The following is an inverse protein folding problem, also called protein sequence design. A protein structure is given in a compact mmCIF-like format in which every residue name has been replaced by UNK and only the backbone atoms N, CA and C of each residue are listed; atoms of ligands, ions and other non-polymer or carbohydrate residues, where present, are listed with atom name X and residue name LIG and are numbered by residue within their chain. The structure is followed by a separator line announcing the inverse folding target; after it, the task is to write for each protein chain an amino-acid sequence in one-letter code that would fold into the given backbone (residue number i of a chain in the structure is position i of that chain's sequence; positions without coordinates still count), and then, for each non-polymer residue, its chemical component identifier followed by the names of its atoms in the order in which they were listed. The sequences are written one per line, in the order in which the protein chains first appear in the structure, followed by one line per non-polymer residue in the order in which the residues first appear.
data_IF_437613366529
#
_entry.id   IF_437613366529
#
_cell.length_a   1.000
_cell.length_b   1.000
_cell.length_c   1.000
_cell.angle_alpha   90.00
_cell.angle_beta   90.00
_cell.angle_gamma   90.00
#
_symmetry.space_group_name_H-M   'P 1'
#
loop_
_entity.id
_entity.type
_entity.pdbx_description
1 polymer ?
#
# COMPACT_ATOMS: atom_id res chain seq x y z
N UNK A 1 10.38 -16.30 -0.19
CA UNK A 1 10.33 -14.99 0.17
C UNK A 1 9.16 -14.31 -1.15
N UNK A 2 7.86 -13.32 -0.60
CA UNK A 2 6.85 -13.59 -1.39
C UNK A 2 6.21 -14.49 -2.03
N UNK A 3 5.61 -15.69 -0.51
CA UNK A 3 5.01 -16.48 -1.16
C UNK A 3 3.78 -16.85 0.28
N UNK A 4 2.65 -16.59 -0.20
CA UNK A 4 1.47 -16.76 0.68
C UNK A 4 0.46 -18.11 0.64
N UNK A 5 0.08 -18.37 1.15
CA UNK A 5 -1.09 -19.35 1.33
C UNK A 5 -2.52 -18.98 1.73
N UNK A 6 -2.48 -17.34 2.12
CA UNK A 6 -3.46 -17.14 2.94
C UNK A 6 -4.29 -15.94 1.25
N UNK A 7 -6.03 -16.15 1.32
CA UNK A 7 -6.76 -15.74 0.55
C UNK A 7 -7.09 -14.08 0.57
N UNK A 8 -7.24 -13.33 0.09
CA UNK A 8 -7.58 -12.56 0.13
C UNK A 8 -8.73 -11.54 -0.49
N UNK A 9 -9.80 -10.93 -0.10
CA UNK A 9 -11.18 -10.67 -0.79
C UNK A 9 -11.04 -8.79 -0.50
N UNK A 10 -10.97 -8.50 -2.40
CA UNK A 10 -10.60 -7.25 -2.60
C UNK A 10 -11.98 -6.39 -2.77
N UNK A 11 -12.86 -5.35 -1.63
CA UNK A 11 -13.66 -4.56 -2.43
C UNK A 11 -12.87 -2.85 -2.84
N UNK A 12 -13.27 -2.70 -4.01
CA UNK A 12 -12.84 -1.58 -4.05
C UNK A 12 -13.07 -0.60 -5.55
N UNK A 13 -12.96 0.70 -5.41
CA UNK A 13 -13.58 1.52 -6.51
C UNK A 13 -12.17 1.94 -7.01
N UNK A 14 -11.90 2.13 -8.64
CA UNK A 14 -11.00 2.91 -9.09
C UNK A 14 -9.67 2.50 -8.99
N UNK A 15 -8.76 3.24 -9.40
CA UNK A 15 -7.28 3.23 -9.82
C UNK A 15 -6.61 2.57 -9.18
N UNK A 16 -6.53 2.89 -7.71
CA UNK A 16 -5.57 2.45 -6.60
C UNK A 16 -6.04 1.01 -6.34
N UNK A 17 -7.57 0.72 -5.74
CA UNK A 17 -7.66 -0.83 -6.20
C UNK A 17 -7.12 -1.83 -7.58
N UNK A 18 -7.35 -1.05 -8.70
CA UNK A 18 -7.00 -2.11 -9.85
C UNK A 18 -5.55 -2.25 -9.50
N UNK A 19 -4.69 -0.97 -9.37
CA UNK A 19 -3.12 -0.67 -9.45
C UNK A 19 -2.57 -1.97 -7.94
N UNK A 20 -3.47 -1.60 -7.14
CA UNK A 20 -2.82 -2.66 -6.09
C UNK A 20 -3.23 -4.32 -6.17
N UNK A 21 -4.16 -4.78 -6.98
CA UNK A 21 -4.71 -5.87 -7.25
C UNK A 21 -3.85 -6.10 -8.63
N UNK A 22 -3.23 -5.50 -9.33
CA UNK A 22 -2.44 -5.91 -10.83
C UNK A 22 -0.89 -6.14 -10.23
N UNK A 23 -0.47 -4.84 -8.84
CA UNK A 23 1.02 -5.21 -8.53
C UNK A 23 0.65 -6.68 -7.71
N UNK A 24 -0.11 -7.16 -6.95
CA UNK A 24 -0.11 -8.34 -6.19
C UNK A 24 -0.06 -9.30 -7.47
N UNK A 25 -1.04 -9.28 -8.46
CA UNK A 25 -1.48 -10.65 -9.69
C UNK A 25 0.37 -10.56 -10.42
N UNK A 26 0.76 -9.06 -10.25
CA UNK A 26 2.17 -9.11 -10.83
C UNK A 26 2.36 -9.75 -12.67
N UNK A 27 1.60 -9.64 -13.12
CA UNK A 27 1.10 -10.06 -14.62
C UNK A 27 2.15 -9.27 -15.41
N UNK A 28 2.90 -9.94 -16.83
CA UNK A 28 3.76 -9.13 -17.66
C UNK A 28 2.93 -7.93 -18.03
N UNK A 29 3.87 -6.94 -18.22
CA UNK A 29 3.35 -5.55 -18.57
C UNK A 29 2.34 -4.55 -17.22
N UNK A 30 1.69 -5.25 -16.18
CA UNK A 30 0.77 -5.05 -15.15
C UNK A 30 1.40 -3.04 -15.22
N UNK A 31 2.87 -3.20 -14.21
CA UNK A 31 3.27 -1.90 -14.30
C UNK A 31 3.56 -0.52 -15.60
N UNK A 32 3.80 -1.15 -16.69
CA UNK A 32 3.64 -0.40 -18.05
C UNK A 32 2.46 0.07 -18.16
N UNK A 33 1.34 -0.63 -18.13
CA UNK A 33 -0.23 -0.25 -18.02
C UNK A 33 -1.05 0.72 -17.15
N UNK A 34 0.01 0.80 -16.04
CA UNK A 34 -0.56 1.96 -15.24
C UNK A 34 0.24 3.11 -15.25
N UNK A 35 1.55 3.09 -16.48
CA UNK A 35 2.16 4.14 -16.24
C UNK A 35 3.60 4.35 -15.98
N UNK A 36 3.89 3.04 -14.79
CA UNK A 36 5.13 2.73 -13.89
C UNK A 36 6.56 3.37 -14.86
N UNK A 37 6.38 2.41 -15.99
CA UNK A 37 7.61 2.34 -16.64
C UNK A 37 7.22 2.55 -18.18
N UNK A 38 8.11 3.21 -19.13
CA UNK A 38 7.57 2.69 -20.65
C UNK A 38 7.76 1.37 -21.35
N UNK A 39 6.42 1.02 -21.70
CA UNK A 39 5.95 0.03 -22.33
C UNK A 39 7.34 -0.52 -23.01
N UNK A 40 8.14 0.29 -23.80
CA UNK A 40 9.26 -0.25 -24.42
C UNK A 40 10.49 -0.32 -22.93
N UNK A 41 10.44 0.15 -22.35
CA UNK A 41 11.48 0.57 -21.57
C UNK A 41 11.67 -0.60 -20.03
N UNK A 42 10.45 -1.36 -19.73
CA UNK A 42 10.13 -2.55 -19.01
C UNK A 42 11.47 -3.24 -18.44
N UNK A 43 12.16 -3.13 -18.06
CA UNK A 43 13.23 -4.51 -17.95
C UNK A 43 13.14 -6.12 -16.79
N UNK A 44 11.52 -5.96 -17.12
CA UNK A 44 10.52 -6.99 -15.91
C UNK A 44 11.21 -7.45 -14.27
N UNK A 45 11.26 -6.26 -14.07
CA UNK A 45 12.07 -6.16 -12.90
C UNK A 45 11.21 -6.91 -11.38
N UNK A 46 10.27 -7.54 -11.62
CA UNK A 46 9.34 -8.46 -10.99
C UNK A 46 8.79 -9.34 -11.36
N UNK A 47 9.39 -10.12 -12.52
CA UNK A 47 9.34 -11.06 -13.66
C UNK A 47 9.92 -12.79 -12.47
N UNK A 48 9.44 -13.43 -12.74
CA UNK A 48 9.31 -14.51 -11.78
C UNK A 48 9.60 -14.63 -9.93
N UNK A 49 9.07 -13.46 -9.47
CA UNK A 49 9.47 -12.95 -7.82
C UNK A 49 8.60 -13.60 -7.35
N UNK A 50 6.80 -13.02 -7.93
CA UNK A 50 5.86 -13.33 -7.14
C UNK A 50 5.00 -13.28 -8.21
N UNK A 51 3.50 -14.43 -7.56
CA UNK A 51 2.12 -14.07 -7.95
C UNK A 51 1.52 -14.28 -7.28
N UNK A 52 0.58 -13.38 -6.85
CA UNK A 52 -0.50 -13.26 -5.43
C UNK A 52 -2.36 -14.15 -6.10
N UNK A 53 -2.25 -13.99 -7.72
CA UNK A 53 -3.58 -14.43 -8.69
C UNK A 53 -4.32 -15.43 -7.55
N UNK A 54 -3.82 -16.44 -7.39
CA UNK A 54 -4.40 -17.63 -6.14
C UNK A 54 -4.80 -17.30 -5.01
N UNK A 55 -4.19 -16.19 -4.89
CA UNK A 55 -4.34 -15.71 -2.92
C UNK A 55 -5.57 -14.78 -3.45
N UNK A 56 -5.88 -14.32 -4.47
CA UNK A 56 -7.34 -13.19 -4.31
C UNK A 56 -8.24 -14.40 -4.73
N UNK A 57 -9.47 -14.81 -3.80
CA UNK A 57 -10.63 -15.46 -3.91
C UNK A 57 -11.86 -14.92 -4.83
N UNK A 58 -11.64 -13.39 -4.48
CA UNK A 58 -12.70 -12.43 -5.17
C UNK A 58 -12.30 -11.01 -5.03
N UNK A 59 -12.94 -10.43 -6.18
CA UNK A 59 -12.55 -8.81 -6.76
C UNK A 59 -13.77 -8.14 -6.92
N UNK A 60 -14.27 -7.42 -5.82
CA UNK A 60 -15.54 -6.61 -6.19
C UNK A 60 -15.51 -4.84 -6.72
N UNK A 61 -15.51 -4.53 -8.00
CA UNK A 61 -15.84 -3.34 -8.30
C UNK A 61 -17.07 -2.93 -7.89
N UNK A 62 -17.07 -2.05 -7.29
CA UNK A 62 -18.17 -1.29 -6.02
C UNK A 62 -18.27 -0.18 -6.80
N UNK A 63 -19.50 0.34 -6.40
CA UNK A 63 -20.06 1.47 -7.00
C UNK A 63 -19.30 3.04 -6.97
N UNK A 64 -19.31 3.83 -7.92
CA UNK A 64 -18.21 4.94 -7.88
C UNK A 64 -19.25 5.69 -6.50
N UNK A 65 -18.35 6.00 -5.61
CA UNK A 65 -19.37 6.77 -4.31
C UNK A 65 -19.55 8.25 -4.56
N UNK A 66 -18.88 8.66 -5.67
CA UNK A 66 -19.36 10.23 -5.85
C UNK A 66 -20.61 10.04 -6.75
N UNK A 67 -21.18 9.24 -7.44
CA UNK A 67 -22.24 8.96 -7.85
C UNK A 67 -23.76 8.80 -6.74
N UNK A 68 -22.94 8.17 -5.45
CA UNK A 68 -24.07 7.95 -4.38
C UNK A 68 -24.84 9.00 -3.55
N UNK A 69 -25.73 8.37 -2.87
CA UNK A 69 -26.30 9.53 -2.26
C UNK A 69 -25.34 9.78 -0.67
N UNK A 70 -25.19 11.15 -0.31
CA UNK A 70 -23.91 11.02 1.15
C UNK A 70 -24.73 10.20 2.33
N UNK A 71 -26.06 9.56 2.27
CA UNK A 71 -26.09 8.97 3.60
C UNK A 71 -27.44 7.88 2.37
N UNK A 72 -27.02 6.65 2.89
CA UNK A 72 -27.60 5.44 2.54
C UNK A 72 -28.35 4.77 3.80
N UNK A 73 -29.67 4.33 3.70
CA UNK A 73 -30.06 4.17 4.75
C UNK A 73 -30.27 2.40 4.74
N UNK A 74 -30.13 1.91 3.98
CA UNK A 74 -30.03 0.65 3.52
C UNK A 74 -28.50 0.00 2.84
N UNK A 75 -27.37 0.70 3.51
CA UNK A 75 -25.79 0.63 2.73
C UNK A 75 -25.52 -1.17 2.69
N UNK A 76 -26.58 -1.89 2.95
CA UNK A 76 -26.16 -3.60 2.92
C UNK A 76 -26.13 -3.78 1.55
N UNK A 77 -26.73 -2.94 1.04
CA UNK A 77 -28.03 -3.31 -0.71
C UNK A 77 -26.98 -3.32 -1.63
N UNK A 78 -25.64 -2.39 -1.55
CA UNK A 78 -24.40 -2.05 -1.91
C UNK A 78 -23.36 -3.34 -2.05
N UNK A 79 -23.31 -3.71 -0.81
CA UNK A 79 -22.13 -4.83 -0.69
C UNK A 79 -22.95 -6.08 -1.91
N UNK A 80 -22.02 -6.89 -2.41
CA UNK A 80 -22.26 -8.32 -2.61
C UNK A 80 -22.86 -9.16 -1.97
N UNK A 81 -23.96 -9.90 -2.45
CA UNK A 81 -24.92 -10.54 -1.85
C UNK A 81 -24.60 -11.88 -1.62
N UNK A 82 -22.90 -12.55 -1.93
CA UNK A 82 -22.44 -13.34 -2.02
C UNK A 82 -21.28 -12.80 -1.79
N UNK A 83 -20.49 -13.04 -0.55
CA UNK A 83 -19.13 -13.30 -0.29
C UNK A 83 -18.11 -14.50 0.28
N UNK A 84 -18.05 -15.16 -0.44
CA UNK A 84 -16.78 -16.04 0.28
C UNK A 84 -15.92 -15.99 0.89
N UNK A 85 -15.43 -17.24 1.94
CA UNK A 85 -14.84 -17.32 2.83
C UNK A 85 -13.37 -16.75 2.81
N UNK A 86 -11.99 -15.99 3.48
CA UNK A 86 -11.07 -16.01 2.90
C UNK A 86 -10.25 -15.25 4.37
N UNK A 87 -9.04 -15.12 4.26
CA UNK A 87 -8.26 -15.11 5.73
C UNK A 87 -8.35 -13.19 5.89
N UNK A 88 -8.68 -12.28 4.96
CA UNK A 88 -8.33 -11.33 4.49
C UNK A 88 -9.00 -10.31 4.08
N UNK A 89 -9.97 -9.34 4.26
CA UNK A 89 -10.72 -8.78 3.62
C UNK A 89 -10.00 -7.15 3.29
N UNK A 90 -10.12 -6.22 2.02
CA UNK A 90 -9.24 -5.49 1.85
C UNK A 90 -10.01 -4.47 1.32
N UNK A 91 -10.20 -3.07 1.56
CA UNK A 91 -11.88 -2.13 1.47
C UNK A 91 -11.28 -1.26 1.14
N UNK A 92 -11.05 -0.26 -0.52
CA UNK A 92 -10.77 0.72 -0.94
C UNK A 92 -11.57 1.24 -1.97
N UNK A 93 -11.48 2.61 -1.46
CA UNK A 93 -12.58 4.06 -2.19
C UNK A 93 -13.60 3.59 -1.92
N UNK A 94 -14.24 2.98 -0.85
CA UNK A 94 -15.94 2.71 -0.76
C UNK A 94 -16.61 3.99 -0.22
N UNK A 95 -17.83 3.73 -0.77
CA UNK A 95 -18.69 4.75 0.30
C UNK A 95 -18.47 4.45 1.74
N UNK A 96 -18.78 5.87 2.30
CA UNK A 96 -18.57 5.88 4.32
C UNK A 96 -19.95 4.45 4.37
N UNK A 97 -21.10 4.82 4.56
CA UNK A 97 -21.90 4.52 4.78
C UNK A 97 -21.86 2.42 4.97
N UNK A 98 -21.45 2.19 3.15
CA UNK A 98 -21.10 0.95 2.55
C UNK A 98 -19.64 0.19 3.68
N UNK A 99 -19.01 1.18 3.49
CA UNK A 99 -17.96 0.80 4.53
C UNK A 99 -18.37 0.43 5.95
N UNK A 100 -18.77 1.25 6.31
CA UNK A 100 -19.55 1.06 7.88
C UNK A 100 -19.93 0.08 8.18
N UNK A 101 -20.80 -0.75 7.42
CA UNK A 101 -21.99 -2.46 6.95
C UNK A 101 -21.29 -3.09 7.13
N UNK A 102 -19.77 -2.98 6.25
CA UNK A 102 -18.74 -4.52 5.71
C UNK A 102 -18.63 -4.73 6.80
N UNK A 103 -18.17 -4.22 8.18
CA UNK A 103 -17.79 -5.52 8.99
C UNK A 103 -18.53 -6.55 9.47
N UNK A 104 -19.93 -6.37 9.26
CA UNK A 104 -21.17 -7.16 9.82
C UNK A 104 -21.34 -8.14 8.70
N UNK A 105 -21.60 -7.53 7.43
CA UNK A 105 -21.40 -8.70 5.91
C UNK A 105 -20.30 -9.67 6.44
N UNK A 106 -19.57 -9.51 6.75
CA UNK A 106 -17.51 -10.11 6.69
C UNK A 106 -17.68 -11.15 8.15
N UNK A 107 -18.04 -11.04 8.78
CA UNK A 107 -18.43 -11.54 10.47
C UNK A 107 -18.08 -13.02 10.34
N UNK A 108 -17.31 -14.02 10.73
CA UNK A 108 -17.00 -15.07 10.69
C UNK A 108 -16.44 -16.07 9.54
N UNK A 109 -16.65 -14.92 8.31
CA UNK A 109 -15.79 -15.39 6.84
C UNK A 109 -14.25 -14.95 6.58
N UNK A 110 -14.14 -13.87 7.76
CA UNK A 110 -12.83 -13.47 7.27
C UNK A 110 -11.96 -13.36 8.94
N UNK A 111 -10.61 -12.88 9.15
CA UNK A 111 -9.79 -13.27 10.32
C UNK A 111 -9.36 -10.90 10.23
N UNK A 112 -9.54 -10.72 9.22
CA UNK A 112 -9.01 -9.17 9.44
C UNK A 112 -9.22 -8.98 8.31
N UNK A 113 -9.33 -6.87 8.58
CA UNK A 113 -10.00 -6.01 7.55
C UNK A 113 -9.36 -4.88 7.53
N UNK A 114 -8.72 -4.62 6.49
CA UNK A 114 -7.60 -3.66 6.06
C UNK A 114 -8.32 -2.34 5.22
N UNK A 115 -8.37 -1.42 5.93
CA UNK A 115 -8.71 -0.26 5.06
C UNK A 115 -8.35 0.92 4.42
N UNK A 116 -7.46 0.93 3.67
CA UNK A 116 -6.01 1.63 3.68
C UNK A 116 -6.58 3.15 2.72
N UNK A 117 -5.96 4.11 3.64
CA UNK A 117 -6.39 5.31 3.37
C UNK A 117 -5.59 6.28 2.25
N UNK A 118 -5.37 6.15 1.21
CA UNK A 118 -4.59 6.86 0.26
C UNK A 118 -5.19 8.14 -0.31
N UNK A 119 -6.52 8.67 0.25
CA UNK A 119 -7.20 9.68 0.00
C UNK A 119 -7.68 10.48 1.74
N UNK A 120 -7.40 11.73 1.25
CA UNK A 120 -7.85 12.19 2.77
C UNK A 120 -9.91 12.51 3.06
N UNK A 121 -10.31 11.90 2.09
CA UNK A 121 -11.89 12.24 2.50
C UNK A 121 -12.87 11.52 2.54
N UNK A 122 -12.69 10.28 1.93
CA UNK A 122 -13.16 8.85 2.08
C UNK A 122 -13.57 7.66 3.55
N UNK A 123 -11.88 7.86 4.38
CA UNK A 123 -11.90 7.18 5.25
C UNK A 123 -11.61 8.41 6.66
N UNK A 124 -12.53 8.58 7.29
CA UNK A 124 -12.62 9.84 8.27
C UNK A 124 -11.58 9.15 9.50
N UNK A 125 -10.57 9.86 10.24
CA UNK A 125 -10.29 9.40 12.02
C UNK A 125 -11.49 8.77 12.45
N UNK A 126 -12.80 9.12 12.20
CA UNK A 126 -13.99 8.89 13.27
C UNK A 126 -14.33 7.95 12.60
N UNK A 127 -14.73 7.56 11.28
CA UNK A 127 -15.27 6.64 10.72
C UNK A 127 -14.33 5.12 10.57
N UNK A 128 -12.84 5.53 10.83
CA UNK A 128 -11.54 4.55 11.11
C UNK A 128 -11.98 4.15 12.61
N UNK A 129 -12.09 4.84 13.78
CA UNK A 129 -12.36 4.47 14.79
C UNK A 129 -13.39 3.55 14.90
N UNK A 130 -14.23 4.21 14.29
CA UNK A 130 -16.01 3.10 14.74
C UNK A 130 -15.70 2.14 14.10
N UNK A 131 -14.58 1.66 12.91
CA UNK A 131 -14.67 0.31 12.75
C UNK A 131 -13.70 -0.75 12.94
N UNK A 132 -12.69 0.21 13.85
CA UNK A 132 -11.88 -0.62 14.51
C UNK A 132 -12.87 -1.37 15.70
N UNK A 133 -13.76 -0.33 16.53
CA UNK A 133 -14.21 -0.69 17.45
C UNK A 133 -15.44 -1.42 17.42
N UNK A 134 -15.89 -1.57 15.81
CA UNK A 134 -17.03 -2.39 15.64
C UNK A 134 -16.12 -4.41 15.18
N UNK A 135 -14.76 -4.03 14.50
CA UNK A 135 -14.27 -5.10 14.24
C UNK A 135 -13.71 -5.82 15.54
N UNK A 136 -13.42 -4.89 16.33
CA UNK A 136 -13.27 -5.32 17.73
C UNK A 136 -14.45 -6.27 18.33
N UNK A 137 -15.37 -6.22 18.21
CA UNK A 137 -16.56 -6.56 18.70
C UNK A 137 -17.04 -8.13 18.01
N UNK A 138 -16.41 -8.09 16.59
CA UNK A 138 -16.48 -8.68 15.94
C UNK A 138 -15.74 -10.08 15.58
N UNK A 139 -14.48 -9.91 16.66
CA UNK A 139 -13.01 -10.78 16.49
C UNK A 139 -12.71 -10.52 15.15
N UNK A 140 -12.60 -9.58 14.47
CA UNK A 140 -11.37 -8.86 13.44
C UNK A 140 -10.24 -8.14 13.26
N UNK A 141 -9.52 -8.51 13.03
CA UNK A 141 -8.16 -7.77 13.30
C UNK A 141 -8.33 -6.62 12.19
N UNK A 142 -7.88 -5.14 12.86
CA UNK A 142 -8.26 -4.13 11.81
C UNK A 142 -7.29 -3.34 11.50
N UNK A 143 -6.70 -2.77 10.45
CA UNK A 143 -6.09 -1.64 10.31
C UNK A 143 -6.80 -0.58 9.33
N UNK A 144 -6.34 0.41 9.32
CA UNK A 144 -6.67 1.62 8.09
C UNK A 144 -5.52 2.32 8.60
N UNK A 145 -4.47 1.59 7.74
CA UNK A 145 -3.20 2.79 7.39
C UNK A 145 -3.36 3.77 6.30
N UNK A 146 -2.46 4.50 6.83
CA UNK A 146 -2.29 5.85 6.04
C UNK A 146 -0.96 6.82 5.76
N UNK A 147 -0.47 7.19 4.66
CA UNK A 147 -0.41 6.30 3.26
C UNK A 147 -0.50 4.38 3.77
N UNK A 148 -1.14 3.87 3.06
CA UNK A 148 -1.24 2.38 3.01
C UNK A 148 0.35 1.69 2.70
N UNK A 149 1.46 2.48 2.55
CA UNK A 149 2.64 2.43 2.77
C UNK A 149 2.93 2.36 4.19
N UNK A 150 2.25 2.81 5.12
CA UNK A 150 3.00 3.54 6.41
C UNK A 150 2.71 1.85 7.35
N UNK A 151 1.83 1.08 6.94
CA UNK A 151 1.79 -0.32 7.26
C UNK A 151 2.28 -1.42 7.59
N UNK A 152 2.35 -1.35 8.97
CA UNK A 152 3.64 -2.15 9.32
C UNK A 152 3.14 -3.47 10.37
N UNK A 153 3.93 -4.26 11.00
CA UNK A 153 3.38 -5.39 11.67
C UNK A 153 3.03 -4.33 12.98
N UNK A 154 2.64 -5.02 13.88
CA UNK A 154 2.07 -4.43 15.08
C UNK A 154 1.41 -5.39 16.06
N UNK A 155 1.70 -6.37 15.76
CA UNK A 155 1.15 -7.35 16.98
C UNK A 155 -0.79 -8.22 16.32
N UNK A 156 -1.03 -7.86 14.98
CA UNK A 156 -1.96 -9.02 14.68
C UNK A 156 -1.64 -9.39 13.98
N UNK A 157 -2.11 -11.11 14.10
CA UNK A 157 -1.76 -12.40 13.48
C UNK A 157 -1.47 -12.41 12.29
N UNK A 158 -2.78 -12.18 11.79
CA UNK A 158 -3.26 -11.72 10.00
C UNK A 158 -2.77 -11.05 9.36
N UNK A 159 -2.48 -9.53 9.97
CA UNK A 159 -2.45 -8.79 9.56
C UNK A 159 -0.77 -8.96 9.11
N UNK A 160 -0.28 -8.74 10.34
CA UNK A 160 1.46 -9.37 10.33
C UNK A 160 1.89 -10.18 9.33
N UNK A 161 1.50 -11.50 9.21
CA UNK A 161 1.31 -12.68 7.93
C UNK A 161 1.17 -12.04 6.16
N UNK A 162 0.22 -11.05 6.38
CA UNK A 162 0.20 -10.29 5.06
C UNK A 162 1.53 -9.42 5.06
N UNK A 163 1.73 -8.95 5.94
CA UNK A 163 3.39 -8.30 5.58
C UNK A 163 4.26 -8.55 5.48
N UNK A 164 4.45 -9.89 5.99
CA UNK A 164 5.64 -10.94 5.88
C UNK A 164 5.44 -11.57 4.59
N UNK A 165 4.25 -12.32 4.46
CA UNK A 165 4.14 -13.60 3.38
C UNK A 165 3.91 -12.60 1.77
N UNK A 166 3.32 -11.76 1.95
CA UNK A 166 3.05 -11.16 0.76
C UNK A 166 4.19 -9.96 0.30
N UNK A 167 5.04 -9.68 1.41
CA UNK A 167 6.10 -8.95 1.55
C UNK A 167 5.20 -7.09 0.65
N UNK A 168 4.57 -6.75 1.34
CA UNK A 168 3.60 -5.80 1.03
C UNK A 168 3.59 -4.86 2.47
N UNK A 169 3.51 -3.52 2.66
CA UNK A 169 3.81 -2.69 3.52
C UNK A 169 4.42 -2.13 3.82
N UNK A 170 5.04 -1.21 4.25
CA UNK A 170 6.29 -0.24 4.68
C UNK A 170 7.19 -0.97 4.04
N UNK A 171 7.92 -0.27 3.27
CA UNK A 171 9.17 -1.03 1.85
C UNK A 171 10.57 -1.39 2.79
N UNK A 172 11.31 -2.60 2.18
CA UNK A 172 12.50 -2.38 3.44
C UNK A 172 12.78 -3.02 1.62
N UNK A 173 14.39 -2.46 1.99
CA UNK A 173 16.06 -2.75 1.02
C UNK A 173 16.78 -3.78 1.77
N UNK A 174 17.53 -4.58 0.74
CA UNK A 174 18.94 -4.82 0.98
C UNK A 174 19.52 -4.43 0.07
N UNK A 175 20.64 -3.32 0.64
CA UNK A 175 21.23 -2.63 -0.37
C UNK A 175 23.04 -3.18 -0.11
N UNK A 176 23.57 -3.48 -1.07
CA UNK A 176 24.98 -3.78 -0.58
C UNK A 176 26.02 -2.99 -1.75
N UNK A 177 27.21 -2.62 -1.79
CA UNK A 177 27.93 -1.50 -2.38
C UNK A 177 29.08 -1.95 -2.31
N UNK A 178 29.15 -2.19 -4.23
CA UNK A 178 30.61 -2.88 -4.21
C UNK A 178 31.26 -2.13 -5.94
N UNK A 179 32.26 -1.42 -5.74
CA UNK A 179 32.58 -0.82 -6.64
C UNK A 179 32.20 0.60 -7.30
N UNK A 180 31.61 1.29 -6.45
CA UNK A 180 30.17 2.34 -6.38
C UNK A 180 28.81 1.91 -7.07
N UNK A 181 28.89 0.48 -7.36
CA UNK A 181 27.37 0.08 -7.48
C UNK A 181 26.75 -0.55 -6.71
N UNK A 182 25.14 -0.16 -6.50
CA UNK A 182 24.22 -0.72 -5.83
C UNK A 182 24.06 -2.07 -6.04
N UNK A 183 23.77 -3.40 -5.36
CA UNK A 183 22.95 -4.51 -5.66
C UNK A 183 21.95 -4.17 -4.84
N UNK A 184 20.83 -4.21 -5.33
CA UNK A 184 19.71 -3.82 -4.43
C UNK A 184 18.35 -4.65 -4.68
N UNK A 185 18.15 -5.23 -3.90
CA UNK A 185 17.09 -6.48 -2.91
C UNK A 185 16.21 -5.69 -2.51
N UNK A 186 14.85 -5.61 -3.08
CA UNK A 186 13.77 -5.47 -2.41
C UNK A 186 13.06 -6.96 -1.65
N UNK A 187 13.07 -6.09 -0.06
CA UNK A 187 12.65 -7.48 0.74
C UNK A 187 10.97 -7.06 1.23
N UNK A 188 10.53 -6.03 1.33
CA UNK A 188 9.03 -5.81 1.30
C UNK A 188 8.87 -4.51 0.23
N UNK A 189 7.88 -4.38 -0.20
CA UNK A 189 7.56 -3.04 -1.46
C UNK A 189 6.12 -2.65 -0.92
N UNK A 190 6.10 -1.47 -1.17
CA UNK A 190 4.91 -0.50 -1.21
C UNK A 190 3.60 -0.94 -1.75
N UNK A 191 2.33 -1.32 -1.14
CA UNK A 191 1.22 -2.13 -1.94
C UNK A 191 1.37 -1.89 -3.28
N UNK A 192 1.64 -0.31 -3.91
CA UNK A 192 1.38 0.50 -5.16
C UNK A 192 2.59 -0.26 -5.61
N UNK A 193 3.71 -0.84 -5.67
CA UNK A 193 4.98 -1.68 -6.59
C UNK A 193 6.03 -0.22 -6.48
N UNK A 194 5.76 0.76 -5.96
CA UNK A 194 6.78 1.87 -6.05
C UNK A 194 8.33 1.50 -5.70
N UNK A 195 8.37 0.17 -4.61
CA UNK A 195 9.73 -0.05 -4.17
C UNK A 195 10.48 -0.94 -5.36
N UNK A 196 10.03 -1.12 -6.31
CA UNK A 196 10.76 -1.93 -7.27
C UNK A 196 11.20 -0.88 -8.61
N UNK A 197 10.65 0.46 -8.83
CA UNK A 197 11.12 1.11 -9.43
C UNK A 197 12.27 1.75 -8.90
N UNK A 198 11.78 2.39 -7.85
CA UNK A 198 13.07 2.85 -7.21
C UNK A 198 13.93 2.14 -6.87
N UNK A 199 14.21 0.55 -6.49
CA UNK A 199 15.21 -0.01 -6.46
C UNK A 199 15.66 -0.14 -7.71
N UNK A 200 14.97 0.28 -8.99
CA UNK A 200 15.53 0.09 -10.36
C UNK A 200 16.70 0.81 -10.72
N UNK A 201 15.98 2.56 -9.91
CA UNK A 201 16.90 3.36 -10.18
C UNK A 201 17.90 3.80 -9.21
N UNK A 202 18.05 3.03 -7.80
CA UNK A 202 19.20 2.72 -7.47
C UNK A 202 20.39 1.81 -7.71
N UNK A 203 20.00 1.05 -8.44
CA UNK A 203 21.17 0.18 -8.88
C UNK A 203 21.33 0.48 -10.06
N UNK A 204 21.14 2.00 -10.90
CA UNK A 204 21.76 2.87 -12.04
C UNK A 204 22.68 4.34 -11.05
N UNK A 205 22.34 4.27 -9.96
CA UNK A 205 22.64 5.50 -8.92
C UNK A 205 24.44 4.75 -8.67
N UNK A 206 25.14 6.27 -9.14
CA UNK A 206 26.49 5.89 -8.72
C UNK A 206 26.66 6.47 -7.24
N UNK A 207 27.25 5.25 -6.34
CA UNK A 207 27.25 5.44 -4.62
C UNK A 207 29.05 5.35 -5.01
N UNK A 208 29.75 5.77 -5.56
CA UNK A 208 31.35 6.22 -5.74
C UNK A 208 31.83 7.40 -5.14
N UNK A 209 30.99 8.45 -5.50
CA UNK A 209 31.11 10.02 -4.76
C UNK A 209 29.70 10.94 -4.84
N UNK A 210 28.91 10.03 -3.59
CA UNK A 210 27.66 10.86 -3.41
C UNK A 210 27.34 11.45 -2.33
N UNK A 211 26.34 12.75 -2.30
CA UNK A 211 25.88 13.06 -1.07
C UNK A 211 24.59 12.55 -0.86
N UNK A 212 24.13 12.19 0.68
CA UNK A 212 22.87 12.00 1.18
C UNK A 212 21.82 12.68 0.40
N UNK A 213 22.18 13.61 -0.19
CA UNK A 213 21.00 14.90 -1.15
C UNK A 213 21.05 14.19 -2.16
N UNK A 214 21.85 13.90 -3.08
CA UNK A 214 21.81 12.89 -4.01
C UNK A 214 21.15 11.54 -4.67
N UNK A 215 21.36 10.95 -3.25
CA UNK A 215 20.39 9.80 -3.00
C UNK A 215 18.95 9.99 -3.05
N UNK A 216 18.91 11.30 -1.85
CA UNK A 216 17.24 11.34 -1.33
C UNK A 216 16.74 11.66 -2.92
N UNK A 217 17.43 12.56 -3.79
CA UNK A 217 16.39 13.23 -4.86
C UNK A 217 16.17 12.25 -5.91
N UNK A 218 17.23 11.02 -5.65
CA UNK A 218 17.30 10.32 -6.90
C UNK A 218 15.83 9.43 -6.24
N UNK A 219 15.72 9.20 -5.10
CA UNK A 219 14.75 8.55 -4.31
C UNK A 219 13.26 9.21 -4.66
N UNK A 220 13.30 10.47 -4.43
CA UNK A 220 12.71 11.42 -4.33
C UNK A 220 11.91 11.65 -6.01
N UNK A 221 12.33 12.18 -6.92
CA UNK A 221 12.40 11.90 -8.17
C UNK A 221 11.51 10.28 -8.76
N UNK A 222 12.13 9.10 -8.26
CA UNK A 222 11.48 8.05 -8.42
C UNK A 222 10.37 7.94 -8.07
N UNK A 223 10.25 8.11 -6.96
CA UNK A 223 8.75 8.40 -6.16
C UNK A 223 7.60 9.06 -7.50
N UNK A 224 7.95 10.03 -7.68
CA UNK A 224 7.24 11.35 -7.95
C UNK A 224 6.51 10.77 -9.31
N UNK A 225 8.05 10.17 -9.91
CA UNK A 225 7.40 9.67 -11.27
C UNK A 225 7.10 8.25 -11.58
N UNK A 226 6.67 7.80 -10.21
CA UNK A 226 5.80 6.61 -10.64
C UNK A 226 4.32 7.18 -10.06
N UNK A 227 3.92 6.53 -10.62
CA UNK A 227 1.94 6.75 -10.66
C UNK A 227 1.66 5.75 -9.04
N UNK A 228 1.78 6.93 -8.14
CA UNK A 228 1.48 6.24 -6.71
C UNK A 228 0.27 6.45 -6.27
N UNK A 229 -0.60 5.74 -5.60
CA UNK A 229 -1.91 5.49 -5.40
C UNK A 229 -2.22 6.11 -4.03
N UNK A 230 -1.15 7.12 -3.10
CA UNK A 230 -1.43 8.36 -2.31
C UNK A 230 -1.52 9.49 -2.91
N UNK A 231 -3.11 10.26 -2.59
CA UNK A 231 -3.37 11.35 -2.89
C UNK A 231 -1.97 12.79 -2.78
N UNK A 232 -2.03 13.53 -3.62
CA UNK A 232 -1.40 14.92 -3.83
C UNK A 232 -2.33 15.82 -3.09
N UNK A 233 -3.97 16.00 -2.95
CA UNK A 233 -4.61 16.47 -2.00
C UNK A 233 -4.18 16.49 -0.51
N UNK A 234 -3.74 18.02 0.04
CA UNK A 234 -3.08 18.06 1.57
C UNK A 234 -4.37 17.42 2.33
N UNK A 235 -3.44 16.83 3.48
CA UNK A 235 -4.25 15.96 3.98
C UNK A 235 -4.11 16.70 5.85
N UNK A 236 -5.44 17.24 6.18
CA UNK A 236 -5.69 17.92 7.36
C UNK A 236 -4.86 17.15 8.22
N UNK A 237 -5.10 16.22 8.62
CA UNK A 237 -4.64 15.45 9.60
C UNK A 237 -3.15 15.67 10.00
N UNK A 238 -2.21 15.44 8.64
CA UNK A 238 -1.00 15.31 8.56
C UNK A 238 -0.19 16.68 8.15
N UNK A 239 -1.09 17.98 8.35
CA UNK A 239 -0.78 18.81 7.28
C UNK A 239 0.42 18.73 5.81
N UNK A 240 0.15 17.71 4.95
CA UNK A 240 1.20 17.04 4.01
C UNK A 240 0.31 16.21 3.38
N UNK A 241 0.39 16.34 2.48
CA UNK A 241 0.09 15.10 0.85
C UNK A 241 0.55 14.12 1.13
N UNK A 242 -0.45 12.98 0.89
CA UNK A 242 -0.01 11.64 1.47
C UNK A 242 0.70 10.74 0.90
N UNK A 243 0.83 11.90 -0.84
CA UNK A 243 2.16 11.41 -1.67
C UNK A 243 3.64 11.81 -0.98
N UNK A 244 3.87 12.39 -0.46
CA UNK A 244 4.77 13.14 0.20
C UNK A 244 5.61 12.23 1.39
N UNK A 245 4.40 12.16 2.26
CA UNK A 245 4.59 10.89 3.25
C UNK A 245 4.66 9.61 3.06
N UNK A 246 4.17 8.97 1.54
CA UNK A 246 5.03 8.15 1.05
C UNK A 246 6.40 8.20 0.42
N UNK A 247 6.77 9.28 0.00
CA UNK A 247 8.16 9.45 -0.56
C UNK A 247 9.14 9.81 1.12
N UNK A 248 8.88 10.07 1.84
CA UNK A 248 9.57 10.25 2.74
C UNK A 248 9.83 8.71 3.81
N UNK A 249 8.74 8.19 3.95
CA UNK A 249 8.61 6.42 3.78
C UNK A 249 9.43 5.97 2.92
N UNK A 250 9.65 5.75 1.45
CA UNK A 250 11.00 5.20 1.01
C UNK A 250 12.18 5.90 1.15
N UNK A 251 11.89 6.85 1.51
CA UNK A 251 13.38 7.93 1.76
C UNK A 251 14.16 6.69 2.75
N UNK A 252 12.99 7.23 4.04
CA UNK A 252 13.70 6.18 5.10
C UNK A 252 13.96 4.87 4.75
N UNK A 253 13.41 4.20 4.34
CA UNK A 253 13.48 2.77 4.09
C UNK A 253 14.94 2.68 3.69
N UNK A 254 15.52 3.18 2.10
CA UNK A 254 16.44 3.40 1.75
C UNK A 254 17.78 3.84 2.54
N UNK A 255 17.91 4.48 3.45
CA UNK A 255 18.13 5.07 4.68
C UNK A 255 18.64 4.25 5.35
N UNK A 256 17.85 3.99 5.99
CA UNK A 256 17.82 2.57 6.91
C UNK A 256 18.54 0.98 6.10
N UNK A 257 18.85 0.69 4.78
CA UNK A 257 19.13 -0.41 4.06
C UNK A 257 20.80 0.16 4.09
N UNK A 258 21.24 1.26 4.05
CA UNK A 258 22.57 1.97 3.80
C UNK A 258 23.03 1.80 5.56
N UNK A 259 22.26 1.49 6.55
CA UNK A 259 22.97 2.24 7.65
C UNK A 259 22.90 3.78 7.89
N UNK A 260 22.15 4.34 7.32
CA UNK A 260 21.76 6.00 7.87
C UNK A 260 20.98 6.06 8.47
N UNK A 261 20.95 6.66 9.81
CA UNK A 261 19.63 7.32 10.90
C UNK A 261 19.40 8.49 10.72
N UNK A 262 19.78 8.91 9.81
CA UNK A 262 19.20 10.87 9.52
C UNK A 262 18.31 11.12 9.51
N UNK A 263 17.31 12.28 10.25
CA UNK A 263 15.76 12.64 9.41
C UNK A 263 16.14 14.00 8.79
N UNK A 264 16.64 14.36 8.61
CA UNK A 264 17.04 15.42 7.82
C UNK A 264 15.95 15.83 6.84
N UNK A 265 15.11 16.47 6.78
CA UNK A 265 14.30 17.15 5.93
C UNK A 265 12.72 16.28 6.04
N UNK A 266 12.68 15.43 6.95
CA UNK A 266 11.80 15.44 7.59
C UNK A 266 10.79 16.00 8.35
N UNK A 267 9.52 16.53 8.10
CA UNK A 267 8.50 17.77 9.24
C UNK A 267 8.22 16.97 10.40
N UNK A 268 8.65 17.04 11.48
CA UNK A 268 8.86 16.84 12.78
C UNK A 268 7.14 16.25 12.99
N UNK A 269 6.43 16.71 12.27
CA UNK A 269 4.90 16.22 12.78
C UNK A 269 5.06 15.00 11.96
N UNK A 270 5.20 14.71 11.31
CA UNK A 270 5.50 13.36 10.40
C UNK A 270 6.79 12.15 11.08
N UNK A 271 7.55 12.70 11.71
CA UNK A 271 7.84 11.47 12.02
C UNK A 271 7.61 10.11 12.82
N UNK A 272 6.23 10.29 13.29
CA UNK A 272 5.51 9.53 14.27
C UNK A 272 4.98 8.03 12.99
N UNK A 273 5.25 8.96 12.21
CA UNK A 273 4.61 7.78 10.62
C UNK A 273 5.66 7.40 9.66
N UNK A 274 6.48 8.16 9.72
CA UNK A 274 7.96 7.81 9.21
C UNK A 274 9.22 6.72 9.45
N UNK A 275 8.93 7.38 11.25
CA UNK A 275 9.99 6.27 11.84
C UNK A 275 8.95 5.04 12.67
#
# INVERSE_FOLDING_TARGET
MFQSDLQLIVFHYGFFGERFIANLMNYPNSCPSFGACGINSCTLCKEKLYSFSKNIVASFSMVDPRTMPSFIENAEDFLPRFIPEADIAIAINLHADVLSALPEKIAGKVSALIVPVEEPKWCTPGLAKQLKEKCEDLDIEFLAPKPFCAMRKGGQRMIDKFVEEFGIGYPEFEIEIEDGRGKVRILRSQPCGSAWFIGVKLRGFDFSDYTMRDLWNTVSEAHHSYPCTASMERDVEYGETLLHIAGYIARHAVDKALGYEGDEEIPEQLKKIVF
#
